data_IF_688658275069
#
_entry.id   IF_688658275069
#
_cell.length_a   1.000
_cell.length_b   1.000
_cell.length_c   1.000
_cell.angle_alpha   90.00
_cell.angle_beta   90.00
_cell.angle_gamma   90.00
#
_symmetry.space_group_name_H-M   'P 1'
#
loop_
_entity.id
_entity.type
_entity.pdbx_description
1 polymer ?
#
# COMPACT_ATOMS: atom_id res chain seq x y z
N UNK A 1 0.23 11.22 5.40
CA UNK A 1 -0.14 11.03 4.11
C UNK A 1 -1.42 12.56 4.39
N UNK A 2 -1.88 12.93 3.85
CA UNK A 2 -2.68 14.64 2.94
C UNK A 2 -3.47 15.05 4.25
N UNK A 3 -4.19 14.20 4.79
CA UNK A 3 -5.58 14.20 5.93
C UNK A 3 -4.68 14.86 7.18
N UNK A 4 -3.82 13.47 7.35
CA UNK A 4 -2.88 14.01 8.88
C UNK A 4 -2.45 15.12 8.64
N UNK A 5 -1.82 15.37 7.77
CA UNK A 5 -1.00 17.20 7.84
C UNK A 5 -1.92 18.56 7.85
N UNK A 6 -3.15 18.03 7.01
CA UNK A 6 -4.25 18.64 7.10
C UNK A 6 -5.02 18.83 8.58
N UNK A 7 -5.14 17.96 9.32
CA UNK A 7 -5.28 17.79 10.51
C UNK A 7 -4.84 18.30 11.70
N UNK A 8 -3.76 18.03 11.53
CA UNK A 8 -2.01 19.09 12.53
C UNK A 8 -2.01 20.21 12.16
N UNK A 9 -2.38 21.07 11.29
CA UNK A 9 -2.96 22.22 10.98
C UNK A 9 -4.10 22.57 11.08
N UNK A 10 -4.80 21.85 12.06
CA UNK A 10 -6.61 22.44 12.21
C UNK A 10 -6.44 24.15 12.07
N UNK A 11 -7.36 25.23 11.79
CA UNK A 11 -8.16 26.11 12.43
C UNK A 11 -8.91 26.51 11.30
N UNK A 12 -9.48 27.89 11.41
CA UNK A 12 -10.40 28.15 10.74
C UNK A 12 -10.55 28.62 9.66
N UNK A 13 -9.55 28.93 8.90
CA UNK A 13 -8.94 28.84 7.16
C UNK A 13 -9.06 27.43 6.79
N UNK A 14 -8.72 26.08 7.66
CA UNK A 14 -8.47 24.93 6.60
C UNK A 14 -10.22 24.29 7.16
N UNK A 15 -10.90 24.31 7.78
CA UNK A 15 -12.15 23.88 8.40
C UNK A 15 -12.47 22.71 7.33
N UNK A 16 -13.03 23.91 6.29
CA UNK A 16 -13.90 23.54 5.24
C UNK A 16 -13.02 22.35 4.05
N UNK A 17 -11.61 22.91 3.77
CA UNK A 17 -10.86 22.21 3.21
C UNK A 17 -10.53 20.25 3.65
N UNK A 18 -10.61 20.24 5.41
CA UNK A 18 -10.44 18.75 6.16
C UNK A 18 -12.02 18.67 6.37
N UNK A 19 -12.96 19.14 6.25
CA UNK A 19 -14.30 18.53 6.55
C UNK A 19 -14.44 17.91 4.80
N UNK A 20 -14.29 18.32 3.97
CA UNK A 20 -14.52 17.86 2.31
C UNK A 20 -13.47 16.50 2.39
N UNK A 21 -12.67 16.89 3.30
CA UNK A 21 -11.38 15.98 2.66
C UNK A 21 -11.71 14.73 3.52
N UNK A 22 -12.23 14.50 4.75
CA UNK A 22 -12.83 13.68 5.48
C UNK A 22 -13.90 13.12 5.20
N UNK A 23 -14.80 13.68 4.78
CA UNK A 23 -16.20 13.22 3.72
C UNK A 23 -15.34 12.47 2.64
N UNK A 24 -15.19 12.95 2.09
CA UNK A 24 -14.31 12.34 0.62
C UNK A 24 -13.75 10.81 1.09
N UNK A 25 -12.91 11.05 2.17
CA UNK A 25 -12.45 9.61 2.45
C UNK A 25 -13.27 9.10 3.56
N UNK A 26 -14.48 9.69 4.13
CA UNK A 26 -15.07 8.67 5.29
C UNK A 26 -15.11 7.48 5.09
N UNK A 27 -16.30 6.88 3.66
CA UNK A 27 -16.44 5.33 3.49
C UNK A 27 -14.94 4.62 3.76
N UNK A 28 -13.68 5.68 3.19
CA UNK A 28 -12.12 4.71 3.28
C UNK A 28 -11.90 4.78 4.79
N UNK A 29 -12.02 5.76 5.92
CA UNK A 29 -11.93 5.35 6.79
C UNK A 29 -12.08 4.65 8.12
N UNK A 30 -13.75 4.48 7.52
CA UNK A 30 -14.41 3.72 7.88
C UNK A 30 -14.37 2.48 8.10
N UNK A 31 -14.17 2.10 6.60
CA UNK A 31 -14.06 0.50 6.11
C UNK A 31 -12.67 0.17 6.24
N UNK A 32 -11.36 1.05 6.41
CA UNK A 32 -9.98 0.43 6.52
C UNK A 32 -9.38 -0.10 7.69
N UNK A 33 -10.07 0.00 8.97
CA UNK A 33 -9.16 -0.74 9.97
C UNK A 33 -10.00 -2.45 9.31
N UNK A 34 -10.96 -2.62 8.96
CA UNK A 34 -11.11 -4.21 8.15
C UNK A 34 -10.63 -4.72 7.31
N UNK A 35 -9.92 -3.67 6.69
CA UNK A 35 -9.95 -3.95 4.75
C UNK A 35 -8.64 -4.77 4.72
N UNK A 36 -7.93 -4.47 6.26
CA UNK A 36 -6.64 -5.07 6.16
C UNK A 36 -6.41 -6.81 6.28
N UNK A 37 -6.84 -7.49 5.80
CA UNK A 37 -7.32 -8.50 4.79
C UNK A 37 -5.90 -9.78 5.34
N UNK A 38 -6.30 -11.13 5.82
CA UNK A 38 -4.72 -11.60 5.92
C UNK A 38 -4.62 -12.65 4.64
N UNK A 39 -3.56 -13.16 4.37
CA UNK A 39 -3.19 -14.36 3.07
C UNK A 39 -3.98 -14.78 2.57
N UNK A 40 -4.85 -14.70 1.47
CA UNK A 40 -5.54 -15.38 0.40
C UNK A 40 -5.26 -15.78 -0.66
N UNK A 41 -5.18 -17.33 -0.55
CA UNK A 41 -4.72 -18.81 -1.49
C UNK A 41 -5.28 -17.74 -3.06
N UNK A 42 -6.39 -16.77 -3.09
CA UNK A 42 -6.98 -17.05 -4.19
C UNK A 42 -5.97 -15.60 -4.76
N UNK A 43 -5.83 -14.69 -4.14
CA UNK A 43 -5.33 -13.38 -4.38
C UNK A 43 -3.62 -13.75 -4.44
N UNK A 44 -3.07 -14.81 -3.72
CA UNK A 44 -2.12 -15.81 -4.11
C UNK A 44 -1.42 -15.95 -5.41
N UNK A 45 -2.66 -16.48 -6.15
CA UNK A 45 -2.79 -17.06 -7.26
C UNK A 45 -2.71 -15.78 -8.17
N UNK A 46 -3.84 -14.84 -8.09
CA UNK A 46 -3.61 -13.90 -8.64
C UNK A 46 -2.60 -13.05 -8.77
N UNK A 47 -1.72 -12.57 -7.75
CA UNK A 47 -0.71 -12.35 -8.03
C UNK A 47 0.43 -12.65 -8.87
N UNK A 48 0.47 -14.49 -8.79
CA UNK A 48 1.75 -15.25 -9.47
C UNK A 48 1.21 -15.62 -10.70
N UNK A 49 -0.30 -15.80 -11.68
CA UNK A 49 -0.80 -16.31 -12.61
C UNK A 49 -1.11 -14.81 -13.57
N UNK A 50 -1.69 -13.61 -12.97
CA UNK A 50 -2.11 -12.83 -13.80
C UNK A 50 -1.18 -11.80 -14.09
N UNK A 51 -1.03 -11.22 -15.61
CA UNK A 51 -0.33 -9.73 -15.54
C UNK A 51 -1.16 -8.44 -15.04
N UNK A 52 -2.56 -8.38 -15.12
CA UNK A 52 -3.50 -7.68 -14.08
C UNK A 52 -4.63 -8.26 -13.91
N UNK A 53 -5.11 -7.24 -12.68
CA UNK A 53 -6.41 -7.19 -12.28
C UNK A 53 -7.30 -6.16 -12.33
N UNK A 54 -8.63 -6.42 -12.43
CA UNK A 54 -10.15 -5.37 -12.47
C UNK A 54 -9.54 -5.25 -10.71
N UNK A 55 -9.73 -4.23 -10.34
CA UNK A 55 -9.94 -3.64 -9.21
C UNK A 55 -10.92 -2.54 -9.25
N UNK A 56 -12.19 -2.44 -8.59
CA UNK A 56 -13.26 -1.55 -8.57
C UNK A 56 -13.11 -0.73 -9.96
N UNK A 57 -13.60 -1.68 -10.56
CA UNK A 57 -13.41 -1.19 -12.39
C UNK A 57 -12.44 -0.85 -12.77
N UNK A 58 -10.99 -0.12 -11.94
CA UNK A 58 -9.89 0.07 -12.91
C UNK A 58 -8.80 -1.49 -13.02
N UNK A 59 -7.92 -1.30 -14.24
CA UNK A 59 -7.31 -2.34 -14.32
C UNK A 59 -5.89 -1.48 -13.76
N UNK A 60 -5.31 -2.49 -12.89
CA UNK A 60 -4.31 -2.68 -11.99
C UNK A 60 -3.05 -3.85 -13.06
N UNK A 61 -1.97 -2.81 -13.18
CA UNK A 61 -1.24 -4.36 -13.78
C UNK A 61 -0.19 -4.51 -12.36
N UNK A 62 0.04 -6.03 -12.69
CA UNK A 62 0.63 -6.55 -11.83
C UNK A 62 2.57 -6.71 -12.07
N UNK A 63 3.49 -5.93 -11.65
CA UNK A 63 4.16 -6.03 -11.64
C UNK A 63 5.12 -7.81 -11.35
N UNK A 64 5.40 -8.48 -12.69
CA UNK A 64 5.49 -9.23 -12.25
C UNK A 64 7.61 -8.93 -11.66
N UNK A 65 8.35 -8.20 -11.81
CA UNK A 65 9.47 -7.89 -11.18
C UNK A 65 8.86 -8.28 -9.15
N UNK A 66 8.00 -7.97 -8.86
CA UNK A 66 7.79 -7.89 -7.86
C UNK A 66 6.91 -8.65 -6.64
N UNK A 67 7.11 -9.83 -7.57
CA UNK A 67 6.16 -11.29 -7.27
C UNK A 67 6.45 -11.49 -5.99
N UNK A 68 7.83 -11.93 -6.28
CA UNK A 68 8.65 -13.06 -5.18
C UNK A 68 8.63 -11.79 -3.86
N UNK A 69 9.37 -10.46 -3.98
CA UNK A 69 9.08 -9.65 -2.51
C UNK A 69 7.59 -9.47 -2.07
N UNK A 70 6.51 -9.43 -3.16
CA UNK A 70 5.25 -9.41 -2.51
C UNK A 70 4.79 -10.31 -1.56
N UNK A 71 5.41 -11.93 -2.03
CA UNK A 71 4.52 -13.06 -1.38
C UNK A 71 5.40 -13.09 -0.08
N UNK A 72 6.71 -12.67 -0.55
CA UNK A 72 7.52 -12.74 0.81
C UNK A 72 7.18 -11.81 2.07
N UNK A 73 6.97 -10.37 1.88
CA UNK A 73 6.19 -9.64 2.43
C UNK A 73 4.44 -10.06 3.37
N UNK A 74 3.79 -10.52 2.63
CA UNK A 74 2.61 -10.47 2.90
C UNK A 74 2.51 -12.09 3.80
N UNK A 75 3.75 -13.20 4.02
CA UNK A 75 3.88 -13.66 4.67
C UNK A 75 4.31 -13.11 6.25
N UNK A 76 5.13 -11.95 5.86
CA UNK A 76 6.02 -11.26 7.14
C UNK A 76 5.07 -10.46 7.92
N UNK A 77 3.79 -9.95 6.87
CA UNK A 77 2.82 -8.70 7.19
C UNK A 77 1.68 -9.46 7.87
N UNK A 78 1.51 -10.99 7.73
CA UNK A 78 -0.02 -11.53 7.83
C UNK A 78 -0.95 -10.25 6.72
N UNK A 79 -0.78 -10.45 6.12
CA UNK A 79 -1.45 -9.38 4.88
C UNK A 79 -1.77 -9.79 3.49
N UNK A 80 -2.67 -9.30 3.16
CA UNK A 80 -3.16 -10.16 1.83
C UNK A 80 -2.12 -9.36 0.04
N UNK A 81 -1.96 -10.49 -0.07
CA UNK A 81 -0.91 -10.67 -1.48
C UNK A 81 -1.26 -9.79 -2.38
N UNK A 82 -2.57 -8.93 -2.63
CA UNK A 82 -2.85 -7.60 -3.17
C UNK A 82 -2.50 -6.26 -2.54
N UNK A 83 -3.11 -6.67 -1.47
CA UNK A 83 -2.74 -5.53 -0.68
C UNK A 83 -1.16 -5.09 -0.67
N UNK A 84 -0.13 -5.87 -0.31
CA UNK A 84 1.13 -6.15 -0.23
C UNK A 84 2.02 -5.80 -1.48
N UNK A 85 1.24 -5.94 -2.50
CA UNK A 85 1.83 -5.76 -4.03
C UNK A 85 1.66 -4.15 -3.98
N UNK A 86 0.63 -3.67 -3.87
CA UNK A 86 -0.29 -2.14 -4.06
C UNK A 86 0.74 -1.33 -2.62
N UNK A 87 1.21 -1.88 -1.86
CA UNK A 87 1.47 -1.44 -0.79
C UNK A 87 3.24 -1.29 -1.24
N UNK A 88 4.24 -2.40 -1.28
CA UNK A 88 5.22 -2.38 -2.40
C UNK A 88 5.56 -1.32 -3.38
N UNK A 89 4.62 -1.12 -4.33
CA UNK A 89 4.76 -0.22 -5.17
C UNK A 89 4.85 1.03 -4.55
N UNK A 90 3.79 1.68 -4.11
CA UNK A 90 4.07 2.77 -3.52
C UNK A 90 5.36 3.08 -2.37
N UNK A 91 5.61 2.31 -1.95
CA UNK A 91 6.84 2.08 -0.95
C UNK A 91 8.36 2.61 -1.83
N UNK A 92 8.48 1.56 -3.11
CA UNK A 92 9.60 2.14 -4.58
C UNK A 92 9.39 3.08 -4.35
N UNK A 93 8.05 3.70 -5.09
CA UNK A 93 7.80 5.13 -5.36
C UNK A 93 8.03 6.07 -4.50
N UNK A 94 7.72 5.73 -3.33
CA UNK A 94 7.95 7.16 -2.24
C UNK A 94 9.32 6.72 -1.90
N UNK A 95 10.20 5.98 -2.39
CA UNK A 95 11.82 5.89 -1.54
C UNK A 95 12.36 6.14 -2.72
N UNK A 96 12.10 6.43 -4.16
CA UNK A 96 13.06 6.48 -5.20
C UNK A 96 13.77 5.23 -6.00
N UNK A 97 13.64 4.34 -5.21
CA UNK A 97 13.56 2.77 -5.41
C UNK A 97 12.81 2.40 -7.33
N UNK A 98 12.59 3.18 -8.08
CA UNK A 98 11.87 3.26 -9.38
C UNK A 98 12.53 3.92 -10.36
N UNK A 99 13.70 4.81 -9.87
CA UNK A 99 14.75 5.74 -10.34
C UNK A 99 15.90 4.86 -10.94
N UNK A 100 15.94 3.58 -10.34
CA UNK A 100 16.90 2.52 -10.44
C UNK A 100 16.60 1.62 -11.34
N UNK A 101 17.78 1.42 -12.82
CA UNK A 101 17.24 0.79 -13.76
C UNK A 101 17.31 -0.41 -13.77
N UNK A 102 16.28 -0.80 -13.44
CA UNK A 102 15.82 -2.66 -13.01
C UNK A 102 15.29 -3.35 -14.29
N UNK A 103 15.94 -4.28 -14.57
CA UNK A 103 15.59 -5.40 -15.39
C UNK A 103 14.30 -5.45 -15.19
N UNK A 104 13.49 -5.35 -15.78
CA UNK A 104 11.98 -6.12 -15.30
C UNK A 104 11.42 -7.22 -15.39
N UNK A 105 12.55 -7.77 -15.78
CA UNK A 105 12.57 -9.34 -16.15
C UNK A 105 12.94 -10.40 -14.61
N UNK A 106 14.18 -9.65 -13.62
CA UNK A 106 14.79 -9.76 -12.58
C UNK A 106 13.76 -9.42 -11.78
N UNK A 107 13.16 -11.00 -10.82
CA UNK A 107 12.85 -10.08 -9.18
C UNK A 107 13.61 -9.79 -8.82
N UNK A 108 13.08 -8.58 -7.80
CA UNK A 108 13.39 -8.01 -6.96
C UNK A 108 13.64 -8.83 -5.97
N UNK A 109 14.40 -8.51 -5.10
CA UNK A 109 15.54 -8.97 -3.72
C UNK A 109 15.19 -8.34 -3.06
N UNK A 110 14.63 -8.02 -1.78
CA UNK A 110 14.91 -7.81 -0.61
C UNK A 110 15.85 -7.77 0.00
N UNK A 111 16.71 -6.78 0.66
CA UNK A 111 17.57 -7.15 2.35
C UNK A 111 16.85 -7.23 3.25
N UNK A 112 17.28 -7.42 4.32
CA UNK A 112 16.66 -7.04 5.20
C UNK A 112 16.42 -5.80 6.00
N UNK A 113 16.87 -5.10 5.39
CA UNK A 113 16.56 -3.61 6.02
C UNK A 113 15.69 -2.82 5.20
N UNK A 114 15.54 -3.44 4.03
CA UNK A 114 13.81 -3.02 2.97
C UNK A 114 12.97 -3.41 3.66
N UNK A 115 12.87 -4.91 3.74
CA UNK A 115 12.11 -5.84 4.36
C UNK A 115 11.57 -4.82 6.21
N UNK A 116 12.76 -4.54 6.81
CA UNK A 116 11.97 -3.58 7.90
C UNK A 116 11.97 -2.42 7.88
N UNK A 117 12.13 -1.71 6.66
CA UNK A 117 11.68 -0.01 6.23
C UNK A 117 10.32 -0.20 5.62
N UNK A 118 9.98 -1.40 4.69
CA UNK A 118 8.41 -1.85 4.62
C UNK A 118 7.65 -2.41 5.38
N UNK A 119 7.96 -2.72 6.69
CA UNK A 119 7.10 -2.90 7.70
C UNK A 119 6.82 -1.78 8.38
N UNK A 120 7.91 -1.03 8.90
CA UNK A 120 7.54 0.44 9.17
C UNK A 120 7.04 1.49 8.61
N UNK A 121 6.63 0.99 7.13
CA UNK A 121 5.90 2.15 6.18
C UNK A 121 4.51 1.84 6.32
N UNK A 122 4.05 0.25 6.74
CA UNK A 122 3.03 -0.77 6.65
C UNK A 122 2.34 0.07 8.19
N UNK A 123 3.35 -0.03 9.08
CA UNK A 123 2.57 0.21 10.42
C UNK A 123 2.48 1.83 10.42
N UNK A 124 3.18 2.73 10.12
CA UNK A 124 3.45 3.95 9.64
C UNK A 124 2.06 4.58 9.27
N UNK A 125 1.92 3.96 8.01
CA UNK A 125 0.25 3.88 7.85
C UNK A 125 -1.33 3.49 8.69
N UNK A 126 -1.01 2.36 8.74
CA UNK A 126 -1.91 1.97 9.76
C UNK A 126 -2.18 3.10 11.21
N UNK A 127 -1.49 3.36 11.64
CA UNK A 127 -0.92 4.36 12.74
C UNK A 127 -1.45 5.65 12.24
N UNK A 128 -1.30 6.18 10.89
CA UNK A 128 -2.03 7.28 10.67
C UNK A 128 -3.46 6.91 9.95
N UNK A 129 -3.76 5.71 9.64
CA UNK A 129 -4.96 5.49 9.93
C UNK A 129 -6.06 5.86 11.13
N UNK A 130 -5.65 5.67 11.93
CA UNK A 130 -5.97 5.31 13.74
C UNK A 130 -5.82 6.50 14.18
N UNK A 131 -4.67 7.59 14.09
CA UNK A 131 -4.68 9.19 14.38
C UNK A 131 -5.87 9.72 13.81
N UNK A 132 -6.45 9.57 12.39
CA UNK A 132 -7.25 10.43 12.01
C UNK A 132 -8.62 9.99 12.17
#
# INVERSE_FOLDING_TARGET
GALHGLLQNYGPSTQDAVKAQIDAQYDWLLNNVQNFKQPNAANRKTITDSPSISLRGKKLSIDVSLRAATLQLSSVLDLDELQTHILLKRWKKDTGLDDAPQDASKPLALSQDDILQVMSYYHQERLLLLKC
#
